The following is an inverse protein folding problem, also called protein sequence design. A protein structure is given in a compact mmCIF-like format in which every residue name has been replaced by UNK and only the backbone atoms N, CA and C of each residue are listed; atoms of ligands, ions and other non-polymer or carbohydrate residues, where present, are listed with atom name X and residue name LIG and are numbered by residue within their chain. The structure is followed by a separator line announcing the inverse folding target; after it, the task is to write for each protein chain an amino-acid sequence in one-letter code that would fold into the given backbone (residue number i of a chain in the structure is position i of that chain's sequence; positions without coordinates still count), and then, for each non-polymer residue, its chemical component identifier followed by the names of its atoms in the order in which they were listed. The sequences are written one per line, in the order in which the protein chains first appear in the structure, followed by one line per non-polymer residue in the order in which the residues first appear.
data_IF_983306658468
#
_entry.id   IF_983306658468
#
_cell.length_a   1.000
_cell.length_b   1.000
_cell.length_c   1.000
_cell.angle_alpha   90.00
_cell.angle_beta   90.00
_cell.angle_gamma   90.00
#
_symmetry.space_group_name_H-M   'P 1'
#
loop_
_entity.id
_entity.type
_entity.pdbx_description
1 polymer ?
#
# COMPACT_ATOMS: atom_id res chain seq x y z
N UNK A 1 -2.24 -4.68 -6.47
CA UNK A 1 -2.80 -5.88 -5.69
C UNK A 1 -2.61 -4.80 -4.56
N UNK A 2 -3.97 -5.16 -4.13
CA UNK A 2 -3.97 -4.76 -2.48
C UNK A 2 -3.94 -5.65 -1.44
N UNK A 3 -3.13 -5.30 -0.37
CA UNK A 3 -2.83 -5.92 0.24
C UNK A 3 -2.75 -5.50 1.67
N UNK A 4 -4.01 -6.59 2.21
CA UNK A 4 -4.01 -6.13 3.65
C UNK A 4 -3.25 -6.30 4.33
N UNK A 5 -3.25 -5.03 5.47
CA UNK A 5 -1.61 -5.35 6.54
C UNK A 5 -2.40 -5.82 8.06
N UNK A 6 -3.40 -5.79 7.58
CA UNK A 6 -3.64 -6.22 9.17
C UNK A 6 -3.99 -4.82 9.92
N UNK A 7 -4.53 -4.77 11.49
CA UNK A 7 -4.35 -3.84 12.34
C UNK A 7 -2.77 -2.55 12.59
N UNK A 8 -1.71 -3.41 11.77
CA UNK A 8 0.00 -2.78 11.79
C UNK A 8 0.37 -3.44 12.42
N UNK A 9 0.26 -4.64 13.21
CA UNK A 9 1.41 -5.67 13.11
C UNK A 9 1.75 -6.76 11.87
N UNK A 10 3.16 -6.23 11.82
CA UNK A 10 3.92 -7.30 10.97
C UNK A 10 3.52 -8.99 10.83
N UNK A 11 3.38 -9.24 12.12
CA UNK A 11 2.97 -10.48 12.40
C UNK A 11 1.49 -11.17 12.16
N UNK A 12 0.59 -9.94 11.38
CA UNK A 12 -0.58 -10.36 11.17
C UNK A 12 -0.48 -10.39 9.42
N UNK A 13 0.50 -9.93 8.72
CA UNK A 13 0.83 -10.29 7.45
C UNK A 13 0.30 -11.81 6.96
N UNK A 14 -0.59 -11.90 5.88
CA UNK A 14 -0.32 -12.79 5.08
C UNK A 14 0.92 -13.17 4.49
N UNK A 15 1.44 -14.42 4.42
CA UNK A 15 2.19 -15.06 3.76
C UNK A 15 2.22 -14.00 2.11
N UNK A 16 0.93 -13.78 1.04
CA UNK A 16 1.05 -13.73 -0.17
C UNK A 16 0.94 -11.90 0.00
N UNK A 17 0.90 -11.36 1.26
CA UNK A 17 1.11 -9.89 1.59
C UNK A 17 2.19 -9.76 1.87
N UNK A 18 3.58 -10.55 2.47
CA UNK A 18 4.87 -10.23 2.03
C UNK A 18 5.55 -10.82 0.85
N UNK A 19 4.76 -11.77 0.49
CA UNK A 19 5.21 -12.31 -0.94
C UNK A 19 5.14 -10.60 -2.36
N UNK A 20 4.12 -9.87 -1.81
CA UNK A 20 3.64 -9.18 -3.09
C UNK A 20 4.45 -7.86 -2.76
N UNK A 21 4.98 -7.83 -1.32
CA UNK A 21 5.69 -6.40 -0.70
C UNK A 21 7.39 -7.31 -1.57
N UNK A 22 8.12 -8.41 -1.57
CA UNK A 22 8.79 -8.61 -1.85
C UNK A 22 9.34 -8.29 -3.59
N UNK A 23 8.17 -8.27 -4.45
CA UNK A 23 8.25 -8.49 -5.41
C UNK A 23 7.18 -6.69 -5.90
N UNK A 24 7.48 -5.90 -5.22
CA UNK A 24 6.90 -3.92 -5.40
C UNK A 24 8.14 -3.84 -5.69
N UNK A 25 7.84 -3.12 -7.28
CA UNK A 25 8.15 -2.03 -7.84
C UNK A 25 8.17 -0.89 -6.91
N UNK A 26 6.83 -0.21 -6.20
CA UNK A 26 5.96 0.45 -5.75
C UNK A 26 5.37 0.44 -4.61
N UNK A 27 5.37 0.85 -3.34
CA UNK A 27 4.72 0.51 -2.01
C UNK A 27 3.82 2.07 -1.66
N UNK A 28 2.66 1.70 -1.85
CA UNK A 28 2.04 2.98 -1.28
C UNK A 28 1.27 2.89 0.17
N UNK A 29 1.70 3.75 0.90
CA UNK A 29 1.29 4.30 2.35
C UNK A 29 -0.30 4.84 2.42
N UNK A 30 -0.77 4.23 3.64
CA UNK A 30 -2.18 5.01 3.45
C UNK A 30 -2.09 6.02 5.17
N UNK A 31 -0.87 5.53 6.02
CA UNK A 31 -0.55 5.84 6.90
C UNK A 31 1.05 5.49 7.56
N UNK A 32 1.78 6.22 8.62
CA UNK A 32 3.17 6.59 8.68
C UNK A 32 3.64 4.98 9.43
N UNK A 33 2.87 4.65 10.24
CA UNK A 33 2.85 2.72 10.56
C UNK A 33 3.08 1.83 10.24
N UNK A 34 2.63 2.03 8.74
CA UNK A 34 3.01 0.89 7.78
C UNK A 34 4.21 0.88 7.42
N UNK A 35 5.16 2.01 7.40
CA UNK A 35 6.78 1.70 7.20
C UNK A 35 7.46 0.56 7.79
N UNK A 36 7.05 0.10 8.86
CA UNK A 36 7.18 -1.11 9.20
C UNK A 36 7.72 -2.16 8.61
N UNK A 37 6.33 -2.60 7.61
CA UNK A 37 5.91 -3.08 6.73
C UNK A 37 6.85 -3.41 5.49
N UNK A 38 7.67 -2.36 5.28
CA UNK A 38 8.78 -1.63 3.99
C UNK A 38 10.03 -3.14 4.52
N UNK A 39 10.29 -3.21 5.55
CA UNK A 39 10.91 -4.27 6.07
C UNK A 39 10.92 -5.58 5.04
N UNK A 40 10.50 -5.85 4.54
CA UNK A 40 9.62 -6.95 3.59
C UNK A 40 10.02 -6.73 1.85
N UNK A 41 10.30 -5.34 1.67
CA UNK A 41 10.23 -4.93 0.33
C UNK A 41 11.81 -4.75 -0.27
N UNK A 42 11.96 -4.81 -1.37
CA UNK A 42 13.50 -4.41 -1.91
C UNK A 42 14.00 -3.09 -1.07
N UNK A 43 14.97 -3.21 -0.83
CA UNK A 43 15.92 -1.80 -0.72
C UNK A 43 15.54 -0.59 -1.85
N UNK A 44 15.64 -0.95 -2.88
CA UNK A 44 15.21 0.29 -3.84
C UNK A 44 13.73 0.60 -4.26
N UNK A 45 12.45 0.09 -3.62
CA UNK A 45 11.61 0.59 -3.58
C UNK A 45 10.98 1.46 -3.87
N UNK A 46 10.16 2.41 -4.29
CA UNK A 46 9.54 3.82 -4.59
C UNK A 46 8.16 3.53 -3.40
N UNK A 47 8.40 4.40 -2.51
CA UNK A 47 7.22 4.43 -1.23
C UNK A 47 6.68 6.00 -1.85
N UNK A 48 5.32 5.62 -1.83
CA UNK A 48 4.46 6.52 -2.16
C UNK A 48 3.54 6.60 -1.03
N UNK A 49 2.94 8.17 -0.79
CA UNK A 49 1.56 8.40 0.13
C UNK A 49 0.26 8.56 -0.40
N UNK A 50 -0.29 7.83 -0.06
CA UNK A 50 -1.75 7.48 -0.65
C UNK A 50 -2.50 8.15 0.27
N UNK A 51 -2.44 7.94 1.09
CA UNK A 51 -3.17 8.66 2.74
C UNK A 51 -3.49 9.81 2.38
N UNK A 52 -2.68 11.23 2.12
CA UNK A 52 -2.53 12.58 2.12
C UNK A 52 -1.93 13.05 0.33
N UNK A 53 -2.89 14.19 0.18
CA UNK A 53 -2.25 14.89 -0.95
C UNK A 53 -0.76 15.94 -0.51
N UNK A 54 0.12 16.69 -1.85
CA UNK A 54 1.01 17.33 -1.08
C UNK A 54 0.80 18.11 0.02
N UNK A 55 -0.18 18.64 0.72
CA UNK A 55 0.04 19.99 1.40
C UNK A 55 -0.51 19.17 2.81
N UNK A 56 -1.02 17.71 2.77
CA UNK A 56 -0.95 16.82 3.86
C UNK A 56 -2.36 16.80 4.04
N UNK A 57 -3.19 17.21 3.55
CA UNK A 57 -4.74 16.85 3.89
C UNK A 57 -4.97 15.09 3.34
N UNK A 58 -6.21 14.51 3.76
CA UNK A 58 -6.59 13.55 3.57
C UNK A 58 -6.98 13.18 2.36
N UNK A 59 -6.67 12.67 1.88
CA UNK A 59 -7.07 11.66 0.21
C UNK A 59 -8.48 11.18 0.56
N UNK A 60 -9.57 11.18 -0.66
CA UNK A 60 -10.80 10.22 -0.79
C UNK A 60 -10.06 8.91 -1.55
N UNK A 61 -11.04 7.88 -1.13
CA UNK A 61 -10.76 6.76 -1.87
C UNK A 61 -10.30 6.49 -3.21
N UNK A 62 -11.01 7.60 -3.44
CA UNK A 62 -10.98 7.66 -5.71
C UNK A 62 -9.75 8.45 -5.53
N UNK A 63 -8.93 9.68 -5.01
CA UNK A 63 -8.34 10.25 -5.45
C UNK A 63 -6.79 9.42 -4.99
N UNK A 64 -6.86 7.93 -4.06
CA UNK A 64 -5.82 7.27 -3.51
C UNK A 64 -5.75 6.32 -4.69
N UNK A 65 -6.64 5.80 -5.32
CA UNK A 65 -7.08 5.01 -6.18
C UNK A 65 -6.62 5.30 -8.11
N UNK A 66 -6.70 6.67 -8.24
CA UNK A 66 -6.04 7.33 -8.97
C UNK A 66 -4.91 7.80 -8.82
N UNK A 67 -4.50 7.94 -7.68
CA UNK A 67 -2.86 7.70 -7.79
C UNK A 67 -2.15 6.33 -7.54
N UNK A 68 -2.83 5.59 -7.19
CA UNK A 68 -2.64 4.13 -7.54
C UNK A 68 -2.54 3.23 -8.83
N UNK A 69 -3.54 3.95 -9.27
CA UNK A 69 -3.63 3.05 -10.83
C UNK A 69 -2.31 4.46 -12.03
N UNK A 70 -2.09 5.57 -11.45
CA UNK A 70 -1.09 6.35 -12.33
C UNK A 70 -0.04 5.63 -11.78
N UNK A 71 0.36 5.28 -10.25
CA UNK A 71 2.03 4.35 -10.35
C UNK A 71 1.88 3.29 -11.10
N UNK A 72 0.42 2.21 -11.33
CA UNK A 72 0.64 1.17 -12.02
C UNK A 72 0.63 1.18 -13.37
N UNK A 73 1.23 2.70 -14.13
CA UNK A 73 1.17 2.70 -15.65
C UNK A 73 2.60 2.28 -15.73
N UNK A 74 2.61 2.00 -16.82
CA UNK A 74 4.24 1.18 -17.20
C UNK A 74 4.87 0.17 -16.69
N UNK A 75 3.67 -0.81 -16.18
CA UNK A 75 4.12 -2.55 -16.12
C UNK A 75 4.60 -2.73 -14.37
N UNK A 76 4.76 -1.50 -13.89
CA UNK A 76 5.55 -1.35 -12.19
C UNK A 76 4.20 -2.31 -11.68
N UNK A 77 4.92 -3.41 -10.38
CA UNK A 77 4.68 -4.09 -9.80
C UNK A 77 3.93 -2.98 -8.81
N UNK A 78 2.90 -2.40 -8.28
CA UNK A 78 2.26 -1.44 -7.20
C UNK A 78 1.51 -2.27 -5.94
N UNK A 79 1.99 -1.95 -4.84
CA UNK A 79 1.45 -3.04 -3.72
C UNK A 79 0.72 -1.57 -3.44
N UNK A 80 -0.12 -1.66 -2.50
CA UNK A 80 -0.99 -0.32 -1.97
C UNK A 80 -1.67 -1.57 -0.18
N UNK A 81 -0.70 -0.69 0.54
CA UNK A 81 -1.06 -1.21 1.53
C UNK A 81 -2.69 -0.57 2.42
N UNK A 82 -3.34 -1.49 2.81
CA UNK A 82 -4.62 -0.87 3.35
C UNK A 82 -4.70 -1.03 4.88
N UNK A 83 -5.34 0.00 5.70
CA UNK A 83 -5.36 -0.09 7.18
C UNK A 83 -6.69 -0.93 7.27
N UNK A 84 -5.90 -2.24 7.89
CA UNK A 84 -7.22 -3.20 8.13
C UNK A 84 -7.42 -4.32 7.57
N UNK A 85 -8.16 -5.30 7.26
CA UNK A 85 -8.76 -6.20 6.51
C UNK A 85 -9.41 -5.74 5.28
N UNK A 86 -8.23 -6.18 4.14
CA UNK A 86 -9.05 -5.49 3.05
C UNK A 86 -10.54 -6.45 2.76
N UNK A 87 -10.70 -7.32 2.91
CA UNK A 87 -12.28 -8.39 2.85
C UNK A 87 -13.15 -7.52 3.52
N UNK A 88 -12.76 -6.71 4.88
CA UNK A 88 -13.97 -5.80 5.54
C UNK A 88 -14.56 -4.37 5.10
N UNK A 89 -14.04 -4.00 3.69
CA UNK A 89 -14.23 -2.93 2.84
C UNK A 89 -14.14 -3.40 1.31
N UNK A 90 -15.32 -4.57 1.03
CA UNK A 90 -15.68 -4.56 0.07
C UNK A 90 -16.59 -3.61 -0.64
N UNK A 91 -16.56 -2.29 -0.83
CA UNK A 91 -17.44 -1.65 -1.54
C UNK A 91 -16.80 -0.50 -2.55
N UNK A 92 -17.31 -0.86 -3.91
CA UNK A 92 -16.39 -0.50 -5.30
C UNK A 92 -16.44 1.11 -5.49
#
# INVERSE_FOLDING_TARGET
MFVGAGPGDPGLLTMRAVEALRDADVVILECEEQRVLLSHAPDDVEVLDGGHDDDGYPLTAAMSGRKTVGAAKGGRRVVRLLAGDPFTHATG
#
